data_IF_398820306555
#
_entry.id   IF_398820306555
#
_cell.length_a   1.000
_cell.length_b   1.000
_cell.length_c   1.000
_cell.angle_alpha   90.00
_cell.angle_beta   90.00
_cell.angle_gamma   90.00
#
_symmetry.space_group_name_H-M   'P 1'
#
loop_
_entity.id
_entity.type
_entity.pdbx_description
1 polymer ?
#
# COMPACT_ATOMS: atom_id res chain seq x y z
N UNK A 1 3.33 -19.97 0.12
CA UNK A 1 3.01 -19.52 -1.16
C UNK A 1 4.43 -18.87 -1.62
N UNK A 2 5.38 -19.29 -2.60
CA UNK A 2 6.23 -19.35 -3.00
C UNK A 2 6.50 -17.80 -4.42
N UNK A 3 5.51 -16.68 -3.80
CA UNK A 3 5.67 -16.00 -5.22
C UNK A 3 6.78 -15.71 -6.04
N UNK A 4 6.77 -15.42 -7.10
CA UNK A 4 8.22 -14.80 -7.69
C UNK A 4 7.92 -13.69 -7.52
N UNK A 5 9.36 -13.14 -7.54
CA UNK A 5 9.63 -11.71 -7.32
C UNK A 5 8.86 -10.55 -8.43
N UNK A 6 9.74 -11.46 -9.33
CA UNK A 6 8.75 -10.54 -10.58
C UNK A 6 7.01 -10.54 -10.75
N UNK A 7 6.19 -11.81 -10.07
CA UNK A 7 4.95 -11.36 -10.16
C UNK A 7 4.33 -10.27 -9.71
N UNK A 8 4.81 -10.06 -8.50
CA UNK A 8 4.64 -8.83 -7.22
C UNK A 8 5.45 -7.80 -7.79
N UNK A 9 6.63 -7.65 -8.78
CA UNK A 9 7.27 -6.17 -8.99
C UNK A 9 5.87 -5.95 -10.48
N UNK A 10 5.87 -6.67 -11.26
CA UNK A 10 4.86 -6.36 -12.11
C UNK A 10 3.17 -5.89 -11.90
N UNK A 11 2.74 -6.74 -10.53
CA UNK A 11 1.52 -6.25 -9.49
C UNK A 11 1.61 -4.98 -9.13
N UNK A 12 3.46 -4.65 -8.54
CA UNK A 12 3.37 -3.25 -8.17
C UNK A 12 3.75 -1.75 -9.34
N UNK A 13 3.94 -2.34 -9.88
CA UNK A 13 4.18 -1.58 -11.29
C UNK A 13 2.60 -1.14 -11.75
N UNK A 14 1.82 -1.76 -12.16
CA UNK A 14 0.41 -1.90 -12.41
C UNK A 14 -0.36 -1.15 -11.35
N UNK A 15 -0.03 -1.75 -10.13
CA UNK A 15 -0.85 -0.96 -9.18
C UNK A 15 -0.16 0.98 -8.85
N UNK A 16 0.85 1.28 -8.66
CA UNK A 16 1.85 2.46 -8.89
C UNK A 16 0.79 3.56 -10.53
N UNK A 17 0.96 2.65 -11.65
CA UNK A 17 0.09 3.44 -12.89
C UNK A 17 -1.25 3.70 -12.11
N UNK A 18 -1.74 2.55 -12.07
CA UNK A 18 -3.33 2.61 -11.99
C UNK A 18 -3.55 4.04 -10.57
N UNK A 19 -3.03 3.97 -9.49
CA UNK A 19 -2.49 5.24 -8.34
C UNK A 19 -2.27 6.06 -8.94
N UNK A 20 -1.50 6.27 -9.96
CA UNK A 20 -1.45 7.51 -10.99
C UNK A 20 -2.32 8.12 -11.36
N UNK A 21 -2.76 7.45 -12.37
CA UNK A 21 -4.09 7.60 -12.82
C UNK A 21 -5.05 8.54 -12.36
N UNK A 22 -5.40 7.33 -11.04
CA UNK A 22 -6.20 8.36 -10.30
C UNK A 22 -5.71 9.69 -9.43
N UNK A 23 -4.62 9.83 -9.05
CA UNK A 23 -4.28 10.52 -8.15
C UNK A 23 -4.22 12.16 -9.52
N UNK A 24 -4.03 11.67 -10.49
CA UNK A 24 -4.56 12.81 -11.55
C UNK A 24 -6.00 13.08 -12.03
N UNK A 25 -6.52 12.77 -11.44
CA UNK A 25 -8.12 13.23 -11.49
C UNK A 25 -8.82 14.57 -10.94
N UNK A 26 -9.32 15.52 -11.83
CA UNK A 26 -9.48 16.72 -10.92
C UNK A 26 -10.37 16.49 -9.68
N UNK A 27 -11.34 15.81 -10.14
CA UNK A 27 -12.14 15.36 -8.63
C UNK A 27 -11.84 14.49 -7.54
N UNK A 28 -10.92 14.38 -6.78
CA UNK A 28 -10.70 13.49 -5.90
C UNK A 28 -11.88 13.73 -4.79
N UNK A 29 -12.62 12.28 -5.03
CA UNK A 29 -13.57 12.16 -4.26
C UNK A 29 -13.67 11.25 -3.04
N UNK A 30 -14.33 10.63 -2.24
CA UNK A 30 -14.31 10.09 -0.88
C UNK A 30 -13.72 8.62 -1.52
N UNK A 31 -14.38 8.13 -3.01
CA UNK A 31 -14.17 6.67 -3.36
C UNK A 31 -12.99 6.53 -4.05
N UNK A 32 -12.52 7.81 -4.52
CA UNK A 32 -11.25 7.76 -5.31
C UNK A 32 -9.84 8.30 -4.22
N UNK A 33 -10.27 8.54 -3.43
CA UNK A 33 -9.16 8.58 -1.76
C UNK A 33 -9.22 6.81 -1.29
N UNK A 34 -10.40 6.17 -1.24
CA UNK A 34 -10.73 5.20 -0.39
C UNK A 34 -9.67 4.30 -1.19
N UNK A 35 -9.83 4.34 -2.64
CA UNK A 35 -9.06 3.14 -3.72
C UNK A 35 -7.85 3.85 -3.96
N UNK A 36 -7.27 4.87 -3.69
CA UNK A 36 -5.79 5.27 -3.20
C UNK A 36 -5.21 4.69 -2.20
N UNK A 37 -5.78 4.69 -1.35
CA UNK A 37 -5.36 4.48 0.07
C UNK A 37 -5.61 3.07 0.09
N UNK A 38 -6.13 1.62 -0.48
CA UNK A 38 -6.17 0.50 -0.27
C UNK A 38 -5.54 0.28 -1.32
N UNK A 39 -5.26 0.97 -2.14
CA UNK A 39 -4.01 0.43 -3.02
C UNK A 39 -2.45 0.78 -2.97
N UNK A 40 -2.43 1.67 -2.01
CA UNK A 40 -1.36 1.90 -1.15
C UNK A 40 -0.85 0.94 -0.06
N UNK A 41 -1.95 0.85 0.77
CA UNK A 41 -1.87 -0.45 1.54
C UNK A 41 -1.65 -2.04 1.46
N UNK A 42 -2.07 -2.08 -0.03
CA UNK A 42 -1.67 -3.58 -0.97
C UNK A 42 -0.18 -3.60 -0.95
N UNK A 43 0.36 -2.54 -2.06
CA UNK A 43 1.80 -1.86 -2.27
C UNK A 43 2.58 -2.05 -0.91
N UNK A 44 2.19 -1.11 0.14
CA UNK A 44 3.22 -1.39 1.38
C UNK A 44 3.14 -2.79 2.10
N UNK A 45 2.49 -3.75 2.06
CA UNK A 45 2.14 -5.11 2.55
C UNK A 45 3.22 -5.30 1.43
N UNK A 46 2.94 -5.91 0.10
CA UNK A 46 3.87 -6.78 -0.82
C UNK A 46 5.52 -6.40 -0.61
N UNK A 47 5.30 -5.16 -0.06
CA UNK A 47 7.24 -4.71 -0.25
C UNK A 47 7.48 -5.41 1.14
N UNK A 48 6.75 -4.93 2.43
CA UNK A 48 7.53 -5.53 3.28
C UNK A 48 7.50 -7.22 4.11
N UNK A 49 6.50 -8.11 2.80
CA UNK A 49 6.46 -9.40 2.81
C UNK A 49 7.73 -10.12 1.88
N UNK A 50 7.32 -9.53 0.42
CA UNK A 50 8.23 -10.25 -0.06
C UNK A 50 9.67 -9.60 -0.91
N UNK A 51 10.00 -7.98 -0.15
CA UNK A 51 10.91 -7.36 -0.92
C UNK A 51 11.88 -6.89 0.40
N UNK A 52 10.98 -6.75 1.63
CA UNK A 52 11.85 -6.69 2.92
C UNK A 52 12.00 -7.88 4.10
N UNK A 53 11.94 -8.93 2.78
CA UNK A 53 12.12 -10.58 3.68
C UNK A 53 11.41 -10.50 5.03
N UNK A 54 10.46 -9.30 5.52
CA UNK A 54 9.79 -9.64 7.03
C UNK A 54 8.93 -10.91 6.90
N UNK A 55 8.98 -11.49 6.19
CA UNK A 55 8.14 -13.33 6.35
C UNK A 55 8.95 -14.11 7.05
N UNK A 56 10.23 -13.84 6.63
CA UNK A 56 11.29 -15.26 7.43
C UNK A 56 11.20 -14.18 9.17
N UNK A 57 10.84 -12.92 9.31
CA UNK A 57 11.20 -12.69 10.59
C UNK A 57 9.78 -12.75 11.77
N UNK A 58 10.61 -13.02 13.05
CA UNK A 58 9.15 -13.13 13.98
C UNK A 58 8.44 -12.10 13.99
N UNK A 59 6.58 -12.13 14.43
CA UNK A 59 5.83 -11.67 14.11
C UNK A 59 6.14 -10.18 14.37
N UNK A 60 6.75 -9.83 15.49
CA UNK A 60 6.44 -8.64 16.12
C UNK A 60 7.43 -7.64 15.46
N UNK A 61 8.28 -8.07 14.47
CA UNK A 61 9.26 -7.19 13.98
C UNK A 61 8.46 -6.75 12.67
N UNK A 62 7.24 -7.42 12.39
CA UNK A 62 6.58 -7.74 10.96
C UNK A 62 5.30 -6.38 11.35
N UNK A 63 5.28 -6.42 12.63
CA UNK A 63 3.91 -5.50 13.05
C UNK A 63 4.64 -3.89 12.97
N UNK A 64 5.54 -3.76 13.06
CA UNK A 64 6.05 -2.44 13.23
C UNK A 64 5.65 -1.63 12.04
N UNK A 65 6.02 -2.13 10.76
CA UNK A 65 6.03 -1.41 9.15
C UNK A 65 4.40 -1.18 8.91
N UNK A 66 3.67 -2.28 9.24
CA UNK A 66 2.64 -2.48 9.14
C UNK A 66 1.39 -1.37 10.44
N UNK A 67 2.06 -1.60 11.25
CA UNK A 67 1.20 -0.40 12.12
C UNK A 67 1.69 0.80 11.80
N UNK A 68 2.83 1.25 11.13
CA UNK A 68 3.32 2.75 10.84
C UNK A 68 2.67 3.03 9.51
N UNK A 69 2.42 2.06 8.51
CA UNK A 69 1.79 2.34 7.41
C UNK A 69 0.50 2.62 7.69
N UNK A 70 -0.26 1.87 8.57
CA UNK A 70 -1.99 1.87 8.42
C UNK A 70 -1.86 3.13 9.73
N UNK A 71 -1.16 4.10 10.09
CA UNK A 71 -1.16 5.24 11.10
C UNK A 71 -1.16 6.11 9.92
N UNK A 72 -0.34 6.14 9.15
CA UNK A 72 -0.01 7.28 7.90
C UNK A 72 -1.14 7.20 7.33
N UNK A 73 -1.61 5.83 6.93
CA UNK A 73 -2.91 5.68 5.79
C UNK A 73 -4.28 6.23 6.46
N UNK A 74 -4.60 5.99 7.64
CA UNK A 74 -5.56 6.58 8.86
C UNK A 74 -5.01 8.25 8.35
N UNK A 75 -4.60 8.76 9.24
CA UNK A 75 -3.85 9.95 9.09
C UNK A 75 -4.15 11.03 7.92
N UNK A 76 -3.85 10.43 6.48
CA UNK A 76 -3.84 10.76 5.29
C UNK A 76 -5.67 10.81 5.14
N UNK A 77 -6.32 9.45 5.44
CA UNK A 77 -7.71 9.92 5.04
C UNK A 77 -8.88 10.35 6.11
N UNK A 78 -7.97 11.17 7.56
CA UNK A 78 -8.91 11.86 8.29
C UNK A 78 -8.32 13.38 7.93
N UNK A 79 -7.25 13.51 7.18
CA UNK A 79 -7.00 15.10 6.92
C UNK A 79 -7.84 14.96 5.10
N UNK A 80 -8.18 14.15 4.58
CA UNK A 80 -9.41 14.40 3.46
C UNK A 80 -10.52 14.85 4.03
N UNK A 81 -11.15 14.69 5.48
CA UNK A 81 -12.23 14.95 5.87
C UNK A 81 -12.34 16.56 6.28
N UNK A 82 -10.99 16.75 6.69
CA UNK A 82 -11.03 17.94 7.65
C UNK A 82 -10.80 19.22 6.64
#
# INVERSE_FOLDING_TARGET
MRYSLEIVFLALVLLTSFTFFLGKMTDINSLILLLILLTTLIKGLSITEVFMGLNAVRNKYRLIPIFWLFFVLFSIGMAFFL
#
